data_IF_948940121620
#
_entry.id   IF_948940121620
#
_cell.length_a   1.000
_cell.length_b   1.000
_cell.length_c   1.000
_cell.angle_alpha   90.00
_cell.angle_beta   90.00
_cell.angle_gamma   90.00
#
_symmetry.space_group_name_H-M   'P 1'
#
loop_
_entity.id
_entity.type
_entity.pdbx_description
1 polymer ?
#
# COMPACT_ATOMS: atom_id res chain seq x y z
N UNK A 1 -0.89 -16.39 -11.48
CA UNK A 1 -0.44 -14.76 -12.02
C UNK A 1 -1.03 -14.19 -11.09
N UNK A 2 -2.06 -14.36 -10.12
CA UNK A 2 -2.20 -13.23 -8.91
C UNK A 2 -1.64 -13.09 -7.83
N UNK A 3 -0.95 -14.26 -7.64
CA UNK A 3 0.36 -14.28 -6.61
C UNK A 3 1.91 -13.16 -7.42
N UNK A 4 1.84 -13.05 -8.35
CA UNK A 4 3.42 -12.34 -8.92
C UNK A 4 2.78 -10.88 -8.96
N UNK A 5 1.39 -10.56 -9.08
CA UNK A 5 0.99 -9.43 -9.56
C UNK A 5 1.10 -8.55 -8.26
N UNK A 6 0.42 -9.55 -7.08
CA UNK A 6 0.72 -9.00 -5.81
C UNK A 6 2.39 -8.39 -5.15
N UNK A 7 3.45 -9.57 -5.37
CA UNK A 7 4.53 -9.36 -5.18
C UNK A 7 4.78 -8.46 -6.16
N UNK A 8 4.56 -7.82 -7.36
CA UNK A 8 4.85 -6.62 -7.85
C UNK A 8 4.18 -4.95 -7.56
N UNK A 9 3.13 -5.50 -7.14
CA UNK A 9 2.52 -4.24 -6.42
C UNK A 9 3.08 -3.68 -5.40
N UNK A 10 3.63 -4.93 -4.41
CA UNK A 10 4.54 -4.59 -3.10
C UNK A 10 5.66 -4.13 -3.51
N UNK A 11 6.37 -4.55 -4.23
CA UNK A 11 7.59 -3.63 -4.52
C UNK A 11 7.66 -2.80 -4.90
N UNK A 12 6.62 -1.96 -6.34
CA UNK A 12 6.31 -0.90 -6.35
C UNK A 12 6.55 0.01 -5.44
N UNK A 13 5.17 -0.03 -4.42
CA UNK A 13 5.21 0.89 -3.31
C UNK A 13 6.72 1.20 -2.39
N UNK A 14 7.17 -0.09 -1.74
CA UNK A 14 8.23 -0.39 -0.99
C UNK A 14 9.48 0.88 -2.27
N UNK A 15 10.02 0.80 -3.46
CA UNK A 15 10.02 1.71 -4.07
C UNK A 15 9.95 3.19 -4.35
N UNK A 16 8.55 3.28 -4.39
CA UNK A 16 7.78 4.60 -4.01
C UNK A 16 8.79 5.12 -2.82
N UNK A 17 8.20 4.19 -1.63
CA UNK A 17 8.65 5.22 -0.23
C UNK A 17 10.19 5.16 -0.46
N UNK A 18 11.47 4.17 -0.71
CA UNK A 18 12.30 4.33 -0.63
C UNK A 18 13.44 6.10 -1.65
N UNK A 19 12.23 5.64 -2.47
CA UNK A 19 12.28 7.16 -3.57
C UNK A 19 12.39 8.61 -3.20
N UNK A 20 11.28 8.34 -2.31
CA UNK A 20 10.87 9.55 -1.43
C UNK A 20 11.67 9.76 0.17
N UNK A 21 11.90 8.80 0.44
CA UNK A 21 13.29 8.77 1.78
C UNK A 21 14.48 9.56 1.24
N UNK A 22 15.04 8.94 -0.02
CA UNK A 22 16.11 9.02 -0.62
C UNK A 22 15.68 10.66 -0.68
N UNK A 23 14.97 11.27 -0.75
CA UNK A 23 14.90 12.70 -1.42
C UNK A 23 15.07 13.35 0.05
N UNK A 24 14.29 12.83 1.49
CA UNK A 24 14.26 13.14 2.05
C UNK A 24 15.51 13.75 3.14
N UNK A 25 16.47 12.21 2.70
CA UNK A 25 17.68 12.22 3.20
C UNK A 25 18.92 12.99 2.87
N UNK A 26 18.77 13.45 1.30
CA UNK A 26 19.58 14.77 0.35
C UNK A 26 19.10 16.10 1.27
N UNK A 27 17.59 16.16 1.45
CA UNK A 27 17.35 17.43 2.01
C UNK A 27 17.95 17.53 3.31
N UNK A 28 17.86 16.43 4.38
CA UNK A 28 18.77 16.56 5.76
C UNK A 28 20.24 16.99 5.78
N UNK A 29 20.53 16.27 4.67
CA UNK A 29 22.20 16.44 4.33
C UNK A 29 22.44 17.97 3.77
N UNK A 30 21.45 18.38 3.21
CA UNK A 30 21.85 19.66 2.49
C UNK A 30 21.43 21.19 3.48
N UNK A 31 20.24 20.78 3.99
CA UNK A 31 19.64 22.07 4.68
C UNK A 31 19.42 21.38 6.59
N UNK A 32 20.04 20.29 7.13
CA UNK A 32 19.75 20.57 8.06
C UNK A 32 19.96 20.93 9.27
N UNK A 33 20.58 22.33 9.00
CA UNK A 33 20.82 23.88 9.91
C UNK A 33 19.74 24.74 9.49
N UNK A 34 19.03 24.62 8.13
CA UNK A 34 18.04 25.42 7.99
C UNK A 34 17.20 25.76 8.59
N UNK A 35 16.86 27.34 9.50
CA UNK A 35 15.82 27.87 9.92
C UNK A 35 14.56 27.55 9.94
N UNK A 36 13.82 27.33 8.66
CA UNK A 36 12.94 26.61 8.03
C UNK A 36 12.82 25.18 8.12
N UNK A 37 13.64 24.26 8.59
CA UNK A 37 13.55 22.78 8.52
C UNK A 37 14.04 22.51 7.19
N UNK A 38 14.78 21.44 7.00
CA UNK A 38 15.33 20.65 5.88
C UNK A 38 14.79 20.32 4.68
N UNK A 39 13.13 20.05 5.29
CA UNK A 39 12.21 19.55 4.40
C UNK A 39 11.97 20.85 3.98
N UNK A 40 11.45 21.74 4.56
CA UNK A 40 11.09 23.17 3.77
C UNK A 40 11.41 23.39 2.83
N UNK A 41 12.75 24.04 3.23
CA UNK A 41 14.13 24.42 2.73
C UNK A 41 13.92 23.46 1.41
N UNK A 42 14.07 21.76 1.27
CA UNK A 42 14.62 21.30 0.25
C UNK A 42 13.31 21.49 -0.71
N UNK A 43 12.23 20.95 -0.44
CA UNK A 43 11.02 21.43 -1.28
C UNK A 43 11.09 23.06 -2.01
N UNK A 44 11.37 24.44 -1.07
CA UNK A 44 11.60 25.25 -1.81
C UNK A 44 12.77 25.31 -3.14
N UNK A 45 13.62 24.58 -2.74
CA UNK A 45 14.86 24.91 -3.16
C UNK A 45 14.92 23.93 -4.35
N UNK A 46 14.33 22.93 -4.74
CA UNK A 46 13.93 21.64 -5.73
C UNK A 46 13.48 21.83 -6.80
N UNK A 47 14.25 21.86 -7.80
CA UNK A 47 13.46 21.75 -9.56
C UNK A 47 12.34 21.37 -9.41
N UNK A 48 11.42 22.04 -10.20
CA UNK A 48 10.09 21.62 -10.67
C UNK A 48 10.01 20.06 -11.12
N UNK A 49 10.61 19.84 -12.17
CA UNK A 49 10.95 18.16 -12.71
C UNK A 49 10.92 17.54 -11.12
N UNK A 50 11.98 17.49 -10.23
CA UNK A 50 11.96 16.87 -9.03
C UNK A 50 10.94 16.70 -8.09
N UNK A 51 11.04 18.09 -8.18
CA UNK A 51 9.08 18.14 -7.50
C UNK A 51 8.15 17.48 -7.83
N UNK A 52 8.10 17.11 -9.23
CA UNK A 52 6.43 16.57 -9.63
C UNK A 52 7.14 14.74 -9.34
N UNK A 53 7.84 14.65 -9.79
CA UNK A 53 8.70 13.08 -9.39
C UNK A 53 8.92 12.89 -8.08
N UNK A 54 8.73 13.45 -6.78
CA UNK A 54 8.31 13.47 -5.40
C UNK A 54 6.84 13.04 -5.25
N UNK A 55 6.17 14.61 -5.88
CA UNK A 55 4.59 14.16 -5.85
C UNK A 55 4.02 13.03 -6.45
N UNK A 56 4.61 12.57 -7.31
CA UNK A 56 4.25 11.22 -8.13
C UNK A 56 4.37 9.97 -7.18
N UNK A 57 5.35 10.13 -6.60
CA UNK A 57 5.82 9.06 -5.79
C UNK A 57 4.92 8.64 -4.18
N UNK A 58 5.04 9.99 -3.73
CA UNK A 58 3.86 10.27 -3.00
C UNK A 58 2.45 9.47 -3.07
N UNK A 59 2.24 10.24 -4.25
CA UNK A 59 0.59 10.13 -4.56
C UNK A 59 0.55 8.60 -4.85
N UNK A 60 1.38 7.82 -5.46
CA UNK A 60 1.84 6.29 -5.95
C UNK A 60 1.38 5.70 -4.49
N UNK A 61 2.03 6.08 -3.50
CA UNK A 61 2.26 5.12 -2.22
C UNK A 61 1.06 5.23 -1.45
N UNK A 62 0.18 6.73 -1.51
CA UNK A 62 -1.06 7.00 -0.86
C UNK A 62 -2.14 6.08 -1.46
N UNK A 63 -1.86 6.35 -2.78
CA UNK A 63 -3.16 5.30 -3.73
C UNK A 63 -3.03 3.79 -3.18
N UNK A 64 -1.64 3.21 -3.00
CA UNK A 64 -1.22 2.21 -2.73
C UNK A 64 -1.62 1.17 -1.47
N UNK A 65 -1.79 2.66 -0.49
CA UNK A 65 -2.15 2.03 0.83
C UNK A 65 -3.31 2.21 0.97
N UNK A 66 -4.25 2.43 -0.16
CA UNK A 66 -5.92 2.52 -0.30
C UNK A 66 -6.23 0.94 -1.08
N UNK A 67 -5.32 0.59 -2.07
CA UNK A 67 -5.58 -0.44 -2.28
C UNK A 67 -5.33 -2.04 -1.39
N UNK A 68 -4.51 -1.69 -0.57
CA UNK A 68 -4.05 -2.66 0.73
C UNK A 68 -5.48 -2.67 1.79
N UNK A 69 -5.96 -1.33 2.07
CA UNK A 69 -6.78 -1.67 2.71
C UNK A 69 -8.39 -2.62 2.08
N UNK A 70 -8.28 -2.37 0.63
CA UNK A 70 -9.51 -2.84 -0.23
C UNK A 70 -9.13 -4.51 0.00
N UNK A 71 -7.74 -4.90 0.07
CA UNK A 71 -7.01 -5.75 -0.34
C UNK A 71 -8.27 -6.75 1.14
N UNK A 72 -7.26 -6.02 2.42
CA UNK A 72 -7.47 -6.72 2.89
C UNK A 72 -9.14 -6.73 3.46
N UNK A 73 -9.83 -5.38 3.41
CA UNK A 73 -11.58 -5.66 3.74
C UNK A 73 -12.16 -7.15 2.67
N UNK A 74 -11.26 -7.16 1.36
CA UNK A 74 -11.95 -8.60 0.47
C UNK A 74 -11.35 -9.59 1.07
N UNK A 75 -10.31 -10.01 1.51
CA UNK A 75 -9.78 -10.92 2.69
C UNK A 75 -10.76 -11.69 3.77
N UNK A 76 -11.00 -10.48 4.53
CA UNK A 76 -11.98 -10.42 5.38
C UNK A 76 -13.25 -11.09 5.63
N UNK A 77 -13.80 -10.92 4.32
CA UNK A 77 -15.20 -11.02 3.67
C UNK A 77 -14.83 -12.53 2.97
N UNK A 78 -13.73 -13.12 2.35
CA UNK A 78 -13.74 -13.91 2.20
C UNK A 78 -14.00 -15.07 3.23
N UNK A 79 -12.92 -14.88 4.23
CA UNK A 79 -12.86 -15.61 5.29
C UNK A 79 -14.56 -15.84 5.95
N UNK A 80 -14.70 -14.32 6.25
CA UNK A 80 -15.94 -14.51 6.84
C UNK A 80 -17.08 -15.96 5.80
N UNK A 81 -17.11 -15.41 4.40
CA UNK A 81 -18.05 -16.40 3.56
C UNK A 81 -17.88 -17.95 3.73
N UNK A 82 -16.36 -18.20 3.53
CA UNK A 82 -15.70 -19.27 4.28
C UNK A 82 -16.53 -20.14 5.06
N UNK A 83 -16.59 -19.27 6.36
CA UNK A 83 -16.76 -19.61 7.40
C UNK A 83 -18.52 -19.97 7.75
N UNK A 84 -18.76 -19.20 6.69
CA UNK A 84 -20.65 -19.06 7.01
C UNK A 84 -20.82 -20.51 5.84
N UNK A 85 -20.34 -20.98 4.45
CA UNK A 85 -20.38 -21.62 3.62
C UNK A 85 -20.35 -23.29 4.32
N UNK A 86 -18.79 -23.39 5.31
CA UNK A 86 -18.39 -24.67 5.67
C UNK A 86 -19.58 -25.06 6.73
N UNK A 87 -20.67 -24.13 7.61
CA UNK A 87 -21.33 -24.51 8.35
C UNK A 87 -22.86 -25.28 7.68
N UNK A 88 -22.73 -24.84 6.64
CA UNK A 88 -24.32 -25.28 5.96
C UNK A 88 -24.42 -27.35 5.40
N UNK A 89 -23.05 -28.11 5.69
CA UNK A 89 -22.52 -29.04 5.16
C UNK A 89 -23.17 -29.91 6.75
N UNK A 90 -24.31 -29.18 7.03
CA UNK A 90 -25.17 -30.73 8.23
C UNK A 90 -26.08 -31.41 7.32
N UNK A 91 -25.51 -32.82 6.85
CA UNK A 91 -26.07 -33.92 6.73
C UNK A 91 -27.21 -34.04 6.47
N UNK A 92 -27.62 -33.78 5.19
CA UNK A 92 -28.80 -34.47 4.55
C UNK A 92 -28.84 -35.94 4.94
N UNK A 93 -29.12 -36.25 6.05
CA UNK A 93 -29.70 -37.78 6.73
C UNK A 93 -30.79 -38.09 5.89
N UNK A 94 -30.66 -38.85 4.72
CA UNK A 94 -31.84 -39.67 3.99
C UNK A 94 -32.59 -40.64 5.08
N UNK A 95 -33.77 -40.20 5.62
CA UNK A 95 -34.40 -41.25 6.24
C UNK A 95 -35.28 -41.72 5.74
N UNK A 96 -34.81 -42.37 4.48
CA UNK A 96 -35.39 -43.59 3.71
C UNK A 96 -36.48 -44.53 4.14
N UNK A 97 -38.04 -44.43 3.93
CA UNK A 97 -39.05 -45.63 4.17
C UNK A 97 -38.77 -46.17 5.78
N UNK A 98 -40.30 -45.85 6.43
CA UNK A 98 -41.47 -46.93 6.66
C UNK A 98 -42.47 -45.95 7.07
#
# INVERSE_FOLDING_TARGET
>A
MAKIEVQTFFYDLIHCKDKILSCFDRFDEQYGDDERGALVAGIKEMEDGELVNLLINIQRLASGFQDIQTLMTQAEEEELQASISGADEEEEDDDDEI
#
